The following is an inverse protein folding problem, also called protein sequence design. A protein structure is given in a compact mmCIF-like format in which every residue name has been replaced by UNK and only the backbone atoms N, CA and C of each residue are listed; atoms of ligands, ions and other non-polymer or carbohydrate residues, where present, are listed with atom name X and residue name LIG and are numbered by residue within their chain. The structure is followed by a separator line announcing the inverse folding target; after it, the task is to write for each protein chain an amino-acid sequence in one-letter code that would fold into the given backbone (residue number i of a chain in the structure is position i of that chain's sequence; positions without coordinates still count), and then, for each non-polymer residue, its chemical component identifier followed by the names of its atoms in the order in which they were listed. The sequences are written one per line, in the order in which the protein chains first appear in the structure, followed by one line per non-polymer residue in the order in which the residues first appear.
data_IF_227607306324
#
_entry.id   IF_227607306324
#
_cell.length_a   1.000
_cell.length_b   1.000
_cell.length_c   1.000
_cell.angle_alpha   90.00
_cell.angle_beta   90.00
_cell.angle_gamma   90.00
#
_symmetry.space_group_name_H-M   'P 1'
#
loop_
_entity.id
_entity.type
_entity.pdbx_description
1 polymer ?
#
# COMPACT_ATOMS: atom_id res chain seq x y z
N UNK A 1 -12.07 31.52 -14.68
CA UNK A 1 -10.38 31.48 -14.39
C UNK A 1 -9.80 31.43 -12.91
N UNK A 2 -10.64 32.25 -12.18
CA UNK A 2 -9.97 31.89 -10.42
C UNK A 2 -10.48 30.92 -10.36
N UNK A 3 -11.52 29.91 -10.47
CA UNK A 3 -12.28 28.51 -10.10
C UNK A 3 -10.81 27.37 -10.48
N UNK A 4 -10.51 27.41 -11.73
CA UNK A 4 -9.40 26.77 -12.42
C UNK A 4 -8.12 27.20 -11.96
N UNK A 5 -7.89 28.19 -12.00
CA UNK A 5 -6.27 28.01 -10.74
C UNK A 5 -7.02 27.94 -9.63
N UNK A 6 -7.67 27.81 -8.75
CA UNK A 6 -7.94 26.92 -7.18
C UNK A 6 -7.72 25.77 -7.37
N UNK A 7 -8.30 25.15 -8.74
CA UNK A 7 -8.41 23.39 -8.85
C UNK A 7 -7.09 22.86 -8.98
N UNK A 8 -6.53 23.42 -9.76
CA UNK A 8 -4.83 23.32 -10.51
C UNK A 8 -3.88 23.62 -8.94
N UNK A 9 -4.20 24.78 -8.10
CA UNK A 9 -3.84 24.66 -7.10
C UNK A 9 -3.89 23.45 -6.13
N UNK A 10 -5.31 23.28 -5.18
CA UNK A 10 -5.40 22.16 -4.52
C UNK A 10 -5.01 21.08 -4.91
N UNK A 11 -4.83 20.31 -6.62
CA UNK A 11 -4.52 19.20 -7.24
C UNK A 11 -2.98 19.46 -7.28
N UNK A 12 -2.22 20.81 -7.09
CA UNK A 12 -0.57 20.38 -6.82
C UNK A 12 -0.23 20.30 -5.29
N UNK A 13 -1.33 20.99 -4.61
CA UNK A 13 -0.82 20.41 -3.28
C UNK A 13 -1.65 19.28 -2.69
N UNK A 14 -2.42 18.15 -3.06
CA UNK A 14 -2.75 17.11 -2.71
C UNK A 14 -1.52 16.28 -3.26
N UNK A 15 -1.05 16.54 -4.25
CA UNK A 15 0.20 15.66 -5.21
C UNK A 15 1.68 15.64 -4.11
N UNK A 16 1.64 16.92 -3.59
CA UNK A 16 2.96 17.50 -2.87
C UNK A 16 3.17 17.18 -1.59
N UNK A 17 1.77 17.31 -0.77
CA UNK A 17 1.76 16.27 0.72
C UNK A 17 1.40 14.73 0.12
N UNK A 18 0.96 14.46 -0.75
CA UNK A 18 0.58 12.90 -1.30
C UNK A 18 1.65 11.73 -1.19
N UNK A 19 3.02 12.35 -1.61
CA UNK A 19 4.19 12.51 -2.21
C UNK A 19 5.27 12.00 -1.40
N UNK A 20 4.73 12.72 -0.34
CA UNK A 20 5.71 12.78 0.92
C UNK A 20 5.32 11.36 2.08
N UNK A 21 6.17 10.52 1.84
CA UNK A 21 6.48 9.78 2.50
C UNK A 21 7.61 10.15 3.39
N UNK A 22 7.28 9.25 4.94
CA UNK A 22 8.39 9.96 5.80
C UNK A 22 9.31 8.96 6.14
N UNK A 23 9.44 7.73 5.09
CA UNK A 23 10.16 6.25 5.15
C UNK A 23 11.38 6.74 5.20
N UNK A 24 11.69 5.85 6.62
CA UNK A 24 13.19 5.78 7.16
C UNK A 24 13.69 4.49 7.61
N UNK A 25 14.98 4.29 7.64
CA UNK A 25 15.46 2.76 8.29
C UNK A 25 14.85 2.41 9.35
N UNK A 26 14.31 0.75 9.32
CA UNK A 26 13.69 0.47 9.87
C UNK A 26 13.98 -1.05 9.81
N UNK A 27 13.53 -1.58 10.90
CA UNK A 27 13.61 -3.14 11.50
C UNK A 27 12.76 -3.98 10.00
N UNK A 28 11.32 -3.49 10.14
CA UNK A 28 10.60 -4.79 9.45
C UNK A 28 9.62 -3.59 9.19
N UNK A 29 9.18 -3.47 7.73
CA UNK A 29 8.04 -2.92 6.78
C UNK A 29 6.39 -3.50 7.06
N UNK A 30 5.33 -3.30 8.04
CA UNK A 30 4.08 -3.86 7.95
C UNK A 30 3.36 -3.87 6.99
N UNK A 31 2.62 -4.25 6.42
CA UNK A 31 1.37 -3.89 5.78
C UNK A 31 0.40 -4.35 5.92
N UNK A 32 -0.56 -3.84 6.24
CA UNK A 32 -1.56 -3.32 6.78
C UNK A 32 -3.05 -3.86 6.36
N UNK A 33 -3.62 -4.78 6.52
CA UNK A 33 -4.84 -5.49 5.31
C UNK A 33 -5.68 -4.63 5.16
N UNK A 34 -6.40 -4.28 3.85
CA UNK A 34 -7.67 -3.52 3.51
C UNK A 34 -8.51 -3.95 2.46
N UNK A 35 -9.30 -5.54 2.78
CA UNK A 35 -9.72 -6.50 1.61
C UNK A 35 -9.10 -6.83 0.73
N UNK A 36 -9.61 -8.49 0.60
CA UNK A 36 -9.20 -9.16 -0.38
C UNK A 36 -10.23 -9.70 -0.81
N UNK A 37 -10.78 -9.48 -2.89
CA UNK A 37 -11.46 -10.91 -3.19
C UNK A 37 -10.95 -11.80 -3.62
N UNK A 38 -11.18 -13.16 -2.82
CA UNK A 38 -10.66 -14.27 -2.56
C UNK A 38 -9.21 -14.94 -3.04
N UNK A 39 -8.66 -14.78 -4.16
CA UNK A 39 -7.11 -14.56 -3.98
C UNK A 39 -6.47 -13.75 -4.54
N UNK A 40 -7.32 -12.47 -4.93
CA UNK A 40 -6.39 -11.33 -5.65
C UNK A 40 -6.67 -10.32 -4.80
N UNK A 41 -5.75 -9.10 -4.09
CA UNK A 41 -5.80 -7.60 -3.42
C UNK A 41 -7.27 -7.05 -4.06
N UNK A 42 -7.32 -6.43 -3.22
CA UNK A 42 -8.77 -5.28 -3.54
C UNK A 42 -7.84 -3.73 -4.07
N UNK A 43 -8.18 -2.70 -5.15
CA UNK A 43 -6.74 -2.27 -5.82
C UNK A 43 -6.51 -1.38 -4.38
N UNK A 44 -7.10 -1.30 -3.50
CA UNK A 44 -6.56 -0.33 -2.24
C UNK A 44 -5.28 -1.14 -1.60
N UNK A 45 -5.80 -2.35 -1.56
CA UNK A 45 -4.29 -3.42 -1.15
C UNK A 45 -3.35 -3.64 -1.91
N UNK A 46 -3.77 -3.77 -3.07
CA UNK A 46 -2.71 -3.80 -4.17
C UNK A 46 -1.55 -2.43 -3.96
N UNK A 47 -2.36 -1.48 -3.99
CA UNK A 47 -1.56 -0.24 -4.39
C UNK A 47 -0.09 -0.06 -2.59
N UNK A 48 -0.94 -0.76 -1.51
CA UNK A 48 -0.66 -0.53 -0.31
C UNK A 48 0.82 -1.78 -0.65
N UNK A 49 0.86 -2.99 -1.03
CA UNK A 49 1.51 -4.01 -0.99
C UNK A 49 2.73 -3.51 -2.06
N UNK A 50 2.35 -3.20 -3.28
CA UNK A 50 3.12 -2.20 -4.02
C UNK A 50 4.47 -1.18 -3.58
N UNK A 51 3.50 -0.33 -2.45
CA UNK A 51 4.68 0.86 -1.98
C UNK A 51 5.83 0.18 -0.43
N UNK A 52 4.96 -0.31 -0.23
CA UNK A 52 5.77 -1.73 0.86
C UNK A 52 6.81 -2.38 0.12
N UNK A 53 6.73 -3.10 -1.31
CA UNK A 53 7.35 -3.66 -2.24
C UNK A 53 8.96 -2.73 -2.11
N UNK A 54 8.44 -1.38 -2.42
CA UNK A 54 9.06 -0.15 -3.50
C UNK A 54 10.21 0.22 -2.43
N UNK A 55 9.66 0.32 -1.24
CA UNK A 55 10.40 0.25 0.63
C UNK A 55 11.34 -0.71 0.08
N UNK A 56 11.24 -1.61 0.48
CA UNK A 56 12.09 -3.08 0.83
C UNK A 56 13.38 -3.42 -0.15
N UNK A 57 12.75 -2.83 -1.53
CA UNK A 57 13.69 -3.28 -2.37
C UNK A 57 14.82 -1.76 -2.91
N UNK A 58 14.38 -0.86 -2.17
CA UNK A 58 15.49 0.71 -2.00
C UNK A 58 15.57 0.38 -0.26
N UNK A 59 15.87 -0.38 0.10
CA UNK A 59 16.41 -1.03 1.73
C UNK A 59 16.15 -0.59 2.95
N UNK A 60 15.09 0.29 2.93
CA UNK A 60 14.53 0.52 4.59
C UNK A 60 14.13 0.37 5.33
N UNK A 61 14.28 -1.88 4.78
CA UNK A 61 14.19 -2.60 6.09
C UNK A 61 14.35 -3.64 5.42
N UNK A 62 15.17 -4.60 6.11
CA UNK A 62 15.54 -5.78 6.15
C UNK A 62 14.10 -7.43 5.50
N UNK A 63 13.05 -6.63 6.20
CA UNK A 63 11.69 -7.94 6.43
C UNK A 63 10.44 -6.96 6.02
N UNK A 64 10.07 -7.74 5.37
CA UNK A 64 8.08 -7.70 4.99
C UNK A 64 7.32 -8.45 6.02
N UNK A 65 6.00 -7.80 6.61
CA UNK A 65 5.56 -8.50 7.43
C UNK A 65 4.16 -8.02 6.75
N UNK A 66 3.50 -9.23 6.32
CA UNK A 66 1.98 -8.71 5.82
C UNK A 66 1.08 -9.35 7.05
N UNK A 67 0.22 -8.46 7.45
CA UNK A 67 -1.20 -8.56 8.48
C UNK A 67 -2.60 -8.60 7.51
N UNK A 68 -3.16 -9.72 8.68
CA UNK A 68 -4.97 -9.34 8.17
C UNK A 68 -5.18 -10.94 8.15
N UNK A 69 -6.41 -10.62 7.97
CA UNK A 69 -6.90 -12.18 8.68
C UNK A 69 -8.16 -12.66 7.61
N UNK A 70 -8.67 -13.91 7.94
CA UNK A 70 -9.84 -14.07 7.16
C UNK A 70 -11.09 -13.45 7.07
N UNK A 71 -11.46 -12.28 5.93
CA UNK A 71 -13.25 -11.47 5.82
C UNK A 71 -13.68 -12.35 5.47
N UNK A 72 -15.28 -12.15 5.69
CA UNK A 72 -16.33 -13.10 6.24
C UNK A 72 -16.80 -13.96 4.56
N UNK A 73 -16.55 -15.12 4.72
CA UNK A 73 -16.72 -16.17 3.74
C UNK A 73 -15.25 -16.54 2.70
N UNK A 74 -14.23 -15.70 3.03
CA UNK A 74 -13.27 -15.80 2.21
C UNK A 74 -12.35 -17.01 2.26
N UNK A 75 -11.77 -17.58 1.31
CA UNK A 75 -10.63 -19.05 1.49
C UNK A 75 -9.30 -18.79 1.82
N UNK A 76 -9.14 -17.45 1.43
CA UNK A 76 -7.37 -16.78 2.07
C UNK A 76 -7.55 -16.26 2.68
N UNK A 77 -6.54 -16.05 3.81
CA UNK A 77 -6.40 -14.68 4.50
C UNK A 77 -5.79 -13.73 3.77
N UNK A 78 -5.69 -12.29 4.47
CA UNK A 78 -5.42 -10.85 3.36
C UNK A 78 -4.29 -11.23 3.84
N UNK A 79 -3.07 -12.00 4.27
CA UNK A 79 -1.57 -11.72 4.49
C UNK A 79 -1.00 -13.17 3.96
N UNK A 80 -2.36 -13.90 3.74
CA UNK A 80 -1.42 -14.82 2.58
C UNK A 80 -1.72 -14.78 1.05
N UNK A 81 -3.08 -14.06 0.67
CA UNK A 81 -3.10 -13.05 -0.98
C UNK A 81 -2.12 -12.25 -0.86
N UNK A 82 -1.79 -10.96 -0.04
CA UNK A 82 -0.87 -10.59 0.10
C UNK A 82 0.96 -11.39 -0.31
N UNK A 83 1.07 -12.30 0.28
CA UNK A 83 2.28 -13.08 0.38
C UNK A 83 2.47 -13.81 -1.19
N UNK A 84 1.25 -14.03 -1.89
CA UNK A 84 1.22 -14.49 -3.35
C UNK A 84 1.51 -13.71 -3.88
N UNK A 85 1.24 -12.47 -3.92
CA UNK A 85 0.77 -11.64 -4.74
C UNK A 85 2.90 -11.26 -5.12
N UNK A 86 2.92 -10.66 -3.37
CA UNK A 86 4.81 -10.10 -3.44
C UNK A 86 5.87 -11.34 -3.94
N UNK A 87 5.13 -12.86 -4.33
CA UNK A 87 5.97 -13.67 -4.35
C UNK A 87 5.83 -14.26 -6.09
N UNK A 88 5.28 -13.26 -6.69
CA UNK A 88 5.12 -13.56 -7.93
C UNK A 88 6.01 -12.78 -8.73
#
# INVERSE_FOLDING_TARGET
MLALIWLVGVAGWIVWVGDRDQAAPADVIIVLGAAAYDARPSPVFEERIRHALDLYAQGYAPRLLFTGGFGNGARFAESQVARRYALR
#
